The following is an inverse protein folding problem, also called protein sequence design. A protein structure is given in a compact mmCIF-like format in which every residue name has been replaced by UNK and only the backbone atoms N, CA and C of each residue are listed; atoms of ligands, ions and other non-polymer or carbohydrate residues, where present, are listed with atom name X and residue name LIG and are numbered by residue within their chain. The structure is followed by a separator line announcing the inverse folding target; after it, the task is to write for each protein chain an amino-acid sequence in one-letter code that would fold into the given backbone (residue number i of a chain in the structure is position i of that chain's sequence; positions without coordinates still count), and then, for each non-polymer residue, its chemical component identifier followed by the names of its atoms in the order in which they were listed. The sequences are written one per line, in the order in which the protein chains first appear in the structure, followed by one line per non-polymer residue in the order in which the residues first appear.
data_IF_746664075995
#
_entry.id   IF_746664075995
#
_cell.length_a   1.000
_cell.length_b   1.000
_cell.length_c   1.000
_cell.angle_alpha   90.00
_cell.angle_beta   90.00
_cell.angle_gamma   90.00
#
_symmetry.space_group_name_H-M   'P 1'
#
loop_
_entity.id
_entity.type
_entity.pdbx_description
1 polymer ?
#
# COMPACT_ATOMS: atom_id res chain seq x y z
N UNK A 1 -21.51 4.00 20.89
CA UNK A 1 -22.40 5.11 20.28
C UNK A 1 -23.21 5.38 21.70
N UNK A 2 -24.20 6.43 21.93
CA UNK A 2 -24.82 7.28 22.76
C UNK A 2 -26.22 7.11 22.14
N UNK A 3 -27.10 6.83 22.73
CA UNK A 3 -28.86 6.74 22.36
C UNK A 3 -28.77 7.89 21.47
N UNK A 4 -28.57 9.23 21.91
CA UNK A 4 -28.56 10.06 20.94
C UNK A 4 -28.04 10.16 19.56
N UNK A 5 -27.00 9.83 19.65
CA UNK A 5 -26.18 9.37 18.05
C UNK A 5 -26.80 8.62 16.99
N UNK A 6 -27.33 7.33 18.06
CA UNK A 6 -28.15 6.97 17.29
C UNK A 6 -29.25 6.99 16.68
N UNK A 7 -30.41 8.09 17.59
CA UNK A 7 -31.05 8.75 17.22
C UNK A 7 -30.76 9.77 15.40
N UNK A 8 -29.80 10.78 15.56
CA UNK A 8 -29.20 11.51 14.57
C UNK A 8 -28.72 10.12 13.68
N UNK A 9 -28.16 9.02 13.68
CA UNK A 9 -28.06 8.37 12.49
C UNK A 9 -29.03 7.82 11.75
N UNK A 10 -30.59 7.73 12.42
CA UNK A 10 -31.41 7.00 12.26
C UNK A 10 -32.75 8.26 11.20
N UNK A 11 -31.80 9.25 11.63
CA UNK A 11 -32.35 10.88 10.84
C UNK A 11 -31.40 10.99 9.81
N UNK A 12 -30.03 10.70 9.65
CA UNK A 12 -29.43 10.89 8.47
C UNK A 12 -30.10 9.72 7.73
N UNK A 13 -29.92 8.54 7.97
CA UNK A 13 -30.31 7.51 6.88
C UNK A 13 -31.59 7.55 6.46
N UNK A 14 -32.66 7.97 7.16
CA UNK A 14 -34.47 8.36 6.53
C UNK A 14 -34.04 9.69 5.49
N UNK A 15 -32.98 10.35 5.12
CA UNK A 15 -32.56 11.45 4.66
C UNK A 15 -32.04 11.48 3.53
N UNK A 16 -31.37 10.58 3.48
CA UNK A 16 -29.80 10.28 1.85
C UNK A 16 -29.82 8.85 1.61
N UNK A 17 -31.00 8.15 2.40
CA UNK A 17 -31.37 6.72 1.75
C UNK A 17 -30.13 5.94 1.32
N UNK A 18 -29.32 5.50 2.18
CA UNK A 18 -27.78 5.10 1.52
C UNK A 18 -27.11 4.26 3.28
N UNK A 19 -26.24 3.56 2.61
CA UNK A 19 -25.25 2.90 3.08
C UNK A 19 -24.34 3.22 3.14
N UNK A 20 -22.95 2.79 3.99
CA UNK A 20 -21.53 3.66 3.64
C UNK A 20 -20.49 2.92 3.70
N UNK A 21 -19.50 3.14 3.45
CA UNK A 21 -18.14 2.00 3.57
C UNK A 21 -17.81 1.53 5.44
N UNK A 22 -19.08 2.76 6.17
CA UNK A 22 -18.80 2.45 7.67
C UNK A 22 -20.23 2.30 8.23
N UNK A 23 -21.18 1.96 7.53
CA UNK A 23 -22.53 1.45 7.93
C UNK A 23 -23.32 0.46 7.39
N UNK A 24 -24.06 -0.54 8.03
CA UNK A 24 -24.45 -1.51 7.46
C UNK A 24 -25.64 -1.38 8.14
N UNK A 25 -27.02 -1.94 7.23
CA UNK A 25 -28.40 -1.80 7.75
C UNK A 25 -28.93 -3.54 7.41
N UNK A 26 -29.68 -3.90 8.40
CA UNK A 26 -30.45 -4.58 8.48
C UNK A 26 -32.05 -4.14 9.47
N UNK A 27 -32.88 -5.24 8.56
CA UNK A 27 -34.62 -5.42 8.94
C UNK A 27 -34.47 -5.86 10.53
N UNK A 28 -34.43 -7.04 10.75
CA UNK A 28 -34.28 -7.61 11.84
C UNK A 28 -35.72 -7.68 12.03
N UNK A 29 -36.69 -7.54 11.57
CA UNK A 29 -38.77 -7.50 11.83
C UNK A 29 -38.40 -8.77 12.03
N UNK A 30 -38.00 -9.91 11.48
CA UNK A 30 -38.46 -11.27 11.91
C UNK A 30 -37.55 -12.37 12.37
N UNK A 31 -36.25 -12.02 13.01
CA UNK A 31 -35.87 -12.55 13.11
C UNK A 31 -33.46 -11.69 12.71
N UNK A 32 -32.93 -12.36 13.78
CA UNK A 32 -31.73 -12.07 13.87
C UNK A 32 -30.86 -12.48 11.85
N UNK A 33 -30.47 -11.50 11.30
CA UNK A 33 -29.65 -12.11 10.04
C UNK A 33 -28.90 -13.20 10.72
N UNK A 34 -28.77 -14.27 10.24
CA UNK A 34 -28.14 -15.87 10.57
C UNK A 34 -26.20 -15.40 10.13
N UNK A 35 -26.38 -14.73 9.33
CA UNK A 35 -24.55 -14.36 8.57
C UNK A 35 -24.65 -13.26 8.44
N UNK A 36 -23.81 -12.48 9.76
CA UNK A 36 -23.03 -11.17 9.87
C UNK A 36 -21.46 -11.66 9.90
N UNK A 37 -21.22 -12.51 9.29
CA UNK A 37 -19.96 -13.05 9.63
C UNK A 37 -18.80 -12.49 8.30
N UNK A 38 -19.82 -11.76 7.29
CA UNK A 38 -18.77 -11.29 6.25
C UNK A 38 -18.62 -9.81 6.52
N UNK A 39 -19.43 -9.20 7.03
CA UNK A 39 -19.30 -7.47 7.92
C UNK A 39 -19.11 -7.49 9.13
N UNK A 40 -19.08 -8.33 9.88
CA UNK A 40 -17.90 -8.24 11.27
C UNK A 40 -16.84 -8.51 10.76
N UNK A 41 -16.58 -9.27 9.96
CA UNK A 41 -15.29 -9.72 9.01
C UNK A 41 -14.91 -8.33 8.68
N UNK A 42 -15.41 -7.51 7.40
CA UNK A 42 -14.84 -6.32 6.94
C UNK A 42 -14.96 -5.74 7.52
N UNK A 43 -15.56 -5.03 8.27
CA UNK A 43 -15.84 -3.95 9.38
C UNK A 43 -14.36 -4.12 10.40
N UNK A 44 -14.68 -5.49 11.30
CA UNK A 44 -13.02 -5.49 12.10
C UNK A 44 -11.82 -5.16 11.24
N UNK A 45 -11.69 -5.76 9.94
CA UNK A 45 -10.49 -5.07 8.85
C UNK A 45 -9.85 -4.12 7.67
N UNK A 46 -11.17 -2.78 8.56
CA UNK A 46 -10.76 -1.71 8.41
C UNK A 46 -10.53 -0.69 9.87
N UNK A 47 -9.77 0.23 9.50
CA UNK A 47 -8.87 1.28 10.94
C UNK A 47 -10.00 1.79 11.75
N UNK A 48 -11.56 2.31 10.98
CA UNK A 48 -12.59 2.69 11.49
C UNK A 48 -13.55 1.92 11.93
N UNK A 49 -13.74 0.65 11.51
CA UNK A 49 -14.68 -0.14 11.87
C UNK A 49 -15.43 0.01 10.85
N UNK A 50 -16.89 0.03 11.94
CA UNK A 50 -18.48 0.44 11.46
C UNK A 50 -19.31 0.14 12.22
N UNK A 51 -20.58 0.36 11.66
CA UNK A 51 -21.74 0.25 12.77
C UNK A 51 -22.79 -0.18 11.59
N UNK A 52 -23.47 -1.36 12.92
CA UNK A 52 -24.78 -2.52 12.08
C UNK A 52 -25.74 -1.52 12.69
N UNK A 53 -26.80 -1.47 12.17
CA UNK A 53 -28.53 -0.97 12.75
C UNK A 53 -29.27 -1.92 11.93
N UNK A 54 -29.68 -2.22 13.24
CA UNK A 54 -31.02 -3.01 13.13
C UNK A 54 -31.99 -2.21 13.37
N UNK A 55 -33.05 -2.76 12.25
CA UNK A 55 -34.95 -2.33 12.53
C UNK A 55 -34.92 -1.37 11.08
N UNK A 56 -34.27 -1.52 10.32
CA UNK A 56 -34.27 -0.70 8.98
C UNK A 56 -34.58 -1.89 8.06
N UNK A 57 -35.36 -1.73 6.88
CA UNK A 57 -35.71 -2.16 5.57
C UNK A 57 -34.66 -1.39 4.53
N UNK A 58 -33.92 -1.80 4.11
CA UNK A 58 -33.58 -0.98 3.07
C UNK A 58 -34.42 -1.77 2.00
N UNK A 59 -34.98 -2.58 1.43
CA UNK A 59 -35.70 -3.33 0.66
C UNK A 59 -37.24 -2.63 0.37
N UNK A 60 -37.14 -1.85 1.40
CA UNK A 60 -38.55 -0.67 1.76
C UNK A 60 -38.18 0.26 1.75
N UNK A 61 -37.06 1.29 0.79
CA UNK A 61 -36.66 2.44 1.15
C UNK A 61 -36.72 3.28 2.35
N UNK A 62 -35.54 2.07 2.82
CA UNK A 62 -35.20 2.37 3.95
C UNK A 62 -36.54 2.70 5.30
N UNK A 63 -37.38 1.91 5.16
CA UNK A 63 -38.67 1.85 6.24
C UNK A 63 -37.92 1.57 7.78
N UNK A 64 -38.02 2.40 8.63
CA UNK A 64 -37.98 1.77 10.01
C UNK A 64 -39.15 0.86 10.22
N UNK A 65 -38.75 -0.24 10.42
CA UNK A 65 -39.70 -1.00 10.89
C UNK A 65 -39.52 -1.83 12.37
N UNK A 66 -38.05 -1.53 13.29
CA UNK A 66 -38.04 -2.14 14.17
C UNK A 66 -37.59 -3.65 14.47
N UNK A 67 -36.91 -3.56 15.76
CA UNK A 67 -36.18 -5.79 15.90
C UNK A 67 -37.63 -6.13 16.37
N UNK A 68 -37.42 -7.62 16.19
CA UNK A 68 -38.42 -8.05 17.07
C UNK A 68 -38.66 -8.35 18.13
N UNK A 69 -36.99 -8.37 18.96
CA UNK A 69 -36.53 -8.62 20.49
C UNK A 69 -35.13 -8.03 20.28
N UNK A 70 -35.17 -6.75 20.95
CA UNK A 70 -34.07 -6.27 21.45
C UNK A 70 -32.80 -7.14 22.18
N UNK A 71 -33.45 -8.04 22.57
CA UNK A 71 -32.95 -9.00 23.74
C UNK A 71 -32.21 -9.89 22.92
N UNK A 72 -32.89 -10.78 22.29
CA UNK A 72 -32.65 -11.67 21.55
C UNK A 72 -31.63 -11.14 20.40
N UNK A 73 -31.63 -10.19 20.05
CA UNK A 73 -30.83 -9.62 19.13
C UNK A 73 -29.38 -9.61 19.41
N UNK A 74 -29.29 -8.60 20.53
CA UNK A 74 -28.21 -8.58 21.13
C UNK A 74 -27.15 -9.71 21.43
N UNK A 75 -28.59 -11.34 22.14
CA UNK A 75 -27.39 -12.20 22.09
C UNK A 75 -27.02 -12.65 21.10
N UNK A 76 -27.73 -12.74 19.97
CA UNK A 76 -27.44 -13.54 18.90
C UNK A 76 -26.18 -12.33 18.31
N UNK A 77 -26.42 -11.75 18.09
CA UNK A 77 -25.05 -10.49 17.57
C UNK A 77 -23.49 -11.12 18.29
N UNK A 78 -23.87 -11.34 19.75
CA UNK A 78 -22.89 -11.97 20.20
C UNK A 78 -21.92 -13.28 20.29
N UNK A 79 -23.29 -14.18 20.34
CA UNK A 79 -22.86 -15.53 19.39
C UNK A 79 -22.25 -15.42 18.22
N UNK A 80 -22.54 -14.61 17.57
CA UNK A 80 -21.56 -14.52 16.39
C UNK A 80 -20.46 -14.18 16.35
N UNK A 81 -20.29 -13.15 17.23
CA UNK A 81 -18.80 -12.33 17.59
C UNK A 81 -18.32 -13.09 18.17
N UNK A 82 -18.55 -14.20 19.06
CA UNK A 82 -17.65 -15.26 19.36
C UNK A 82 -17.20 -16.10 18.24
N UNK A 83 -17.89 -16.51 17.13
CA UNK A 83 -17.32 -17.03 16.05
C UNK A 83 -16.11 -16.69 15.53
N UNK A 84 -15.67 -15.62 15.73
CA UNK A 84 -14.91 -15.08 14.81
C UNK A 84 -13.52 -14.95 15.41
N UNK A 85 -12.46 -14.91 14.40
CA UNK A 85 -11.01 -14.89 15.02
C UNK A 85 -10.19 -13.76 14.50
N UNK A 86 -9.91 -13.17 15.01
CA UNK A 86 -9.77 -12.91 16.66
C UNK A 86 -11.23 -12.74 17.17
N UNK A 87 -11.51 -12.69 17.86
CA UNK A 87 -12.76 -12.59 19.07
C UNK A 87 -13.50 -11.38 18.76
N UNK A 88 -14.61 -10.65 17.73
CA UNK A 88 -15.34 -9.59 17.93
C UNK A 88 -15.94 -9.17 19.16
N UNK A 89 -15.72 -7.66 19.73
CA UNK A 89 -16.24 -7.57 21.20
C UNK A 89 -17.13 -6.30 20.47
N UNK A 90 -18.08 -6.55 19.89
CA UNK A 90 -19.34 -5.05 19.38
C UNK A 90 -19.81 -4.03 20.63
N UNK A 91 -20.43 -3.24 20.35
CA UNK A 91 -20.61 -1.94 21.32
C UNK A 91 -21.91 -1.76 20.99
N UNK A 92 -22.76 -2.23 21.87
CA UNK A 92 -24.52 -2.75 21.45
C UNK A 92 -24.93 -1.51 22.30
N UNK A 93 -26.14 -0.53 21.49
CA UNK A 93 -27.06 0.44 22.24
C UNK A 93 -28.20 0.13 21.49
N UNK A 94 -28.95 0.39 22.36
CA UNK A 94 -30.57 -0.14 22.14
C UNK A 94 -31.73 1.33 22.86
N UNK A 95 -32.35 1.26 21.33
CA UNK A 95 -33.01 2.82 22.03
C UNK A 95 -34.42 2.41 21.50
N UNK A 96 -35.70 3.11 22.24
CA UNK A 96 -36.85 3.02 21.51
C UNK A 96 -37.27 4.09 21.01
N UNK A 97 -37.98 4.20 19.57
CA UNK A 97 -38.22 5.12 18.52
C UNK A 97 -40.22 4.69 18.83
N UNK A 98 -41.02 5.88 18.68
CA UNK A 98 -42.39 5.54 18.12
C UNK A 98 -43.31 3.68 18.11
N UNK A 99 -42.84 3.17 19.75
CA UNK A 99 -42.95 1.65 20.40
C UNK A 99 -42.66 1.09 19.23
N UNK A 100 -41.59 1.34 18.47
CA UNK A 100 -40.26 0.29 18.36
C UNK A 100 -38.89 0.17 18.44
N UNK A 101 -38.42 -0.65 18.42
CA UNK A 101 -36.99 -0.89 19.46
C UNK A 101 -35.78 -1.03 18.12
N UNK A 102 -34.88 -0.26 18.06
CA UNK A 102 -33.53 -0.64 17.40
C UNK A 102 -32.25 -0.48 18.02
N UNK A 103 -31.45 -1.50 17.55
CA UNK A 103 -30.11 -2.04 18.12
C UNK A 103 -29.30 -2.02 17.39
N UNK A 104 -28.06 -0.70 17.59
CA UNK A 104 -26.75 -0.72 16.85
C UNK A 104 -26.12 -1.34 17.39
N UNK A 105 -24.74 -2.21 16.70
CA UNK A 105 -23.64 -2.85 16.95
C UNK A 105 -22.63 -2.18 16.67
N UNK A 106 -21.72 -1.51 17.36
CA UNK A 106 -20.39 -0.89 17.05
C UNK A 106 -19.52 -1.74 16.61
N UNK A 107 -19.06 -2.32 15.76
CA UNK A 107 -17.80 -3.54 15.38
C UNK A 107 -16.34 -2.38 15.41
N UNK A 108 -15.48 -2.41 16.47
CA UNK A 108 -14.22 -1.91 16.21
C UNK A 108 -13.17 -2.67 15.43
N UNK A 109 -12.68 -1.76 14.32
CA UNK A 109 -11.11 -1.88 13.94
C UNK A 109 -10.64 -2.50 14.70
N UNK A 110 -9.82 -3.80 14.05
CA UNK A 110 -8.94 -4.31 15.13
C UNK A 110 -7.66 -4.14 14.21
N UNK A 111 -6.70 -4.13 15.85
CA UNK A 111 -5.37 -3.66 15.60
C UNK A 111 -4.15 -4.61 14.43
N UNK A 112 -3.40 -3.70 13.78
CA UNK A 112 -2.59 -4.68 12.05
C UNK A 112 -2.58 -6.07 12.39
N UNK A 113 -1.92 -6.05 13.71
CA UNK A 113 -1.48 -7.71 14.07
C UNK A 113 -2.41 -8.65 14.71
N UNK A 114 -4.21 -8.03 14.72
CA UNK A 114 -4.84 -9.09 14.74
C UNK A 114 -5.27 -8.88 13.60
N UNK A 115 -5.21 -8.20 12.72
CA UNK A 115 -5.59 -8.91 11.31
C UNK A 115 -5.15 -9.97 10.54
N UNK A 116 -5.64 -10.26 9.42
CA UNK A 116 -7.46 -10.29 8.87
C UNK A 116 -8.25 -11.14 9.85
N UNK A 117 -9.41 -10.36 10.58
CA UNK A 117 -10.76 -11.39 11.60
C UNK A 117 -11.40 -11.54 10.95
N UNK A 118 -11.16 -13.21 10.83
CA UNK A 118 -11.97 -13.90 10.01
C UNK A 118 -13.36 -14.90 10.42
N UNK A 119 -14.32 -15.48 10.25
CA UNK A 119 -14.91 -16.60 10.44
C UNK A 119 -14.28 -17.72 10.99
N UNK A 120 -14.44 -18.29 11.76
CA UNK A 120 -13.27 -19.82 11.89
C UNK A 120 -14.40 -20.49 11.32
N UNK A 121 -15.40 -20.70 11.19
CA UNK A 121 -16.23 -21.90 10.08
C UNK A 121 -15.91 -22.03 8.77
N UNK A 122 -15.38 -20.97 7.99
CA UNK A 122 -14.76 -21.03 6.99
C UNK A 122 -13.30 -21.18 7.13
N UNK A 123 -12.86 -20.59 7.96
CA UNK A 123 -11.02 -20.44 7.99
C UNK A 123 -10.71 -19.16 7.40
N UNK A 124 -9.28 -18.64 7.34
CA UNK A 124 -9.09 -17.45 7.29
C UNK A 124 -8.75 -17.27 5.87
N UNK A 125 -8.27 -17.48 5.00
CA UNK A 125 -8.58 -17.36 3.32
C UNK A 125 -9.77 -17.42 3.02
N UNK A 126 -11.19 -18.43 3.53
CA UNK A 126 -12.14 -17.66 2.87
C UNK A 126 -13.17 -16.89 3.55
N UNK A 127 -13.22 -16.77 5.29
CA UNK A 127 -13.76 -16.02 5.90
C UNK A 127 -13.05 -14.83 6.21
N UNK A 128 -12.39 -14.34 5.47
CA UNK A 128 -11.64 -13.14 5.77
C UNK A 128 -12.62 -12.04 4.92
N UNK A 129 -12.93 -10.76 5.15
CA UNK A 129 -13.73 -10.14 4.15
C UNK A 129 -13.01 -8.56 4.46
N UNK A 130 -13.20 -7.75 3.39
CA UNK A 130 -12.89 -6.41 3.53
C UNK A 130 -14.04 -5.27 2.94
N UNK A 131 -14.16 -4.38 3.21
CA UNK A 131 -15.23 -3.20 2.82
C UNK A 131 -15.15 -2.68 1.54
N UNK A 132 -15.45 -2.90 0.42
CA UNK A 132 -15.21 -1.96 -1.08
C UNK A 132 -16.69 -0.76 -1.10
N UNK A 133 -16.91 0.32 -0.69
CA UNK A 133 -17.87 1.16 -0.74
C UNK A 133 -18.71 0.46 0.31
N UNK A 134 -20.50 -0.19 0.02
CA UNK A 134 -21.16 -0.63 0.65
C UNK A 134 -21.46 -1.86 0.96
N UNK A 135 -20.19 -2.64 0.23
CA UNK A 135 -20.17 -4.53 -0.57
C UNK A 135 -19.13 -4.74 0.56
N UNK A 136 -18.95 -6.09 1.11
CA UNK A 136 -18.32 -7.26 1.76
C UNK A 136 -17.87 -7.80 0.75
N UNK A 137 -16.31 -7.41 0.55
CA UNK A 137 -15.96 -8.51 -0.27
C UNK A 137 -14.68 -9.68 0.54
N UNK A 138 -14.39 -10.65 0.20
CA UNK A 138 -13.66 -12.21 -0.04
C UNK A 138 -12.51 -11.31 -0.14
N UNK A 139 -11.38 -11.32 0.88
CA UNK A 139 -10.29 -11.23 0.44
C UNK A 139 -9.71 -12.06 -0.44
N UNK A 140 -8.70 -11.06 -1.27
CA UNK A 140 -7.42 -12.77 -1.85
C UNK A 140 -6.80 -13.04 -1.00
N UNK A 141 -5.95 -13.98 -1.62
CA UNK A 141 -5.00 -14.67 -0.81
C UNK A 141 -3.69 -13.78 -0.40
N UNK A 142 -3.54 -12.85 -1.29
CA UNK A 142 -2.35 -12.04 -1.24
C UNK A 142 -2.62 -10.91 -0.11
N UNK A 143 -3.92 -10.74 -0.10
CA UNK A 143 -4.44 -9.72 1.30
C UNK A 143 -4.07 -9.99 2.23
N UNK A 144 -4.63 -11.60 2.51
CA UNK A 144 -4.62 -12.75 3.80
C UNK A 144 -3.13 -12.27 3.76
N UNK A 145 -2.02 -12.95 2.99
CA UNK A 145 -0.80 -12.98 3.26
C UNK A 145 0.13 -11.62 3.99
N UNK A 146 -0.57 -10.57 3.29
CA UNK A 146 -0.11 -9.25 3.64
C UNK A 146 -0.24 -9.03 4.99
N UNK A 147 -1.39 -9.05 5.21
CA UNK A 147 -1.29 -9.12 7.06
C UNK A 147 -0.78 -10.30 8.14
N UNK A 148 -0.70 -11.17 7.44
CA UNK A 148 0.48 -12.32 7.81
C UNK A 148 2.15 -12.14 7.69
N UNK A 149 2.30 -11.89 6.51
CA UNK A 149 3.49 -11.58 6.48
C UNK A 149 4.27 -10.38 7.60
N UNK A 150 3.35 -9.04 7.93
CA UNK A 150 3.49 -8.31 8.86
C UNK A 150 3.63 -8.74 10.45
N UNK A 151 2.36 -9.66 10.87
CA UNK A 151 2.49 -9.81 12.24
C UNK A 151 3.98 -11.01 12.09
N UNK A 152 4.23 -11.70 11.52
CA UNK A 152 5.13 -12.82 11.57
C UNK A 152 6.52 -12.02 11.17
N UNK A 153 6.22 -10.94 10.58
CA UNK A 153 7.94 -10.36 10.14
C UNK A 153 8.72 -11.05 9.48
N UNK A 154 7.82 -11.52 8.07
CA UNK A 154 9.10 -11.70 6.77
C UNK A 154 9.39 -10.73 6.34
N UNK A 155 11.04 -10.95 5.99
CA UNK A 155 12.04 -10.70 5.37
C UNK A 155 12.02 -11.42 4.10
N UNK A 156 11.33 -10.95 2.90
CA UNK A 156 11.78 -11.26 1.67
C UNK A 156 12.97 -11.12 0.90
N UNK A 157 13.18 -9.90 1.24
CA UNK A 157 14.88 -9.54 0.98
C UNK A 157 15.73 -10.31 1.69
N UNK A 158 15.48 -10.82 2.44
CA UNK A 158 16.55 -12.27 3.20
C UNK A 158 16.68 -13.70 2.19
N UNK A 159 15.38 -13.55 1.75
CA UNK A 159 14.78 -14.89 0.83
C UNK A 159 16.51 -15.32 0.62
N UNK A 160 16.67 -16.61 0.65
CA UNK A 160 17.75 -17.11 -0.21
C UNK A 160 17.16 -17.47 -1.64
N UNK A 161 18.50 -17.31 -2.62
CA UNK A 161 18.02 -17.62 -3.79
C UNK A 161 18.84 -18.57 -4.33
N UNK A 162 18.00 -20.27 -4.41
CA UNK A 162 19.10 -21.01 -4.95
C UNK A 162 20.22 -21.07 -6.24
N UNK A 163 19.08 -20.40 -7.29
CA UNK A 163 19.94 -20.58 -8.41
C UNK A 163 21.00 -19.46 -8.64
N UNK A 164 21.26 -18.72 -7.75
CA UNK A 164 22.30 -17.35 -7.73
C UNK A 164 23.53 -17.87 -7.19
N UNK A 165 24.84 -17.94 -7.64
CA UNK A 165 25.74 -18.48 -7.11
C UNK A 165 26.89 -16.72 -6.91
N UNK A 166 28.06 -16.86 -5.74
CA UNK A 166 28.70 -15.45 -5.70
C UNK A 166 29.53 -15.12 -6.91
N UNK A 167 29.36 -15.92 -8.13
CA UNK A 167 30.25 -15.26 -9.13
C UNK A 167 29.19 -14.87 -9.92
N UNK A 168 28.06 -14.75 -9.65
CA UNK A 168 26.78 -14.00 -10.39
C UNK A 168 27.11 -12.13 -9.88
N UNK A 169 27.94 -11.94 -8.64
CA UNK A 169 27.12 -10.81 -7.82
C UNK A 169 29.02 -10.19 -8.76
N UNK A 170 28.55 -8.61 -9.31
CA UNK A 170 29.61 -7.82 -9.84
C UNK A 170 30.55 -7.76 -8.24
N UNK A 171 31.87 -7.92 -8.53
CA UNK A 171 32.65 -7.85 -7.76
C UNK A 171 33.31 -6.67 -7.41
N UNK A 172 33.08 -5.63 -8.36
CA UNK A 172 33.54 -4.45 -7.85
C UNK A 172 32.67 -3.83 -7.35
N UNK A 173 31.32 -3.66 -7.14
CA UNK A 173 30.12 -3.18 -6.73
C UNK A 173 29.94 -3.63 -5.42
N UNK A 174 30.21 -5.25 -5.02
CA UNK A 174 30.35 -5.85 -3.82
C UNK A 174 31.35 -4.96 -3.00
N UNK A 175 32.79 -5.16 -3.50
CA UNK A 175 34.21 -4.76 -2.76
C UNK A 175 33.81 -3.18 -2.31
N UNK A 176 33.29 -2.26 -3.23
CA UNK A 176 32.68 -1.38 -2.68
C UNK A 176 32.38 -0.77 -1.45
N UNK A 177 30.56 -2.17 -1.76
CA UNK A 177 30.02 -1.66 -0.88
C UNK A 177 30.82 -2.38 0.90
N UNK A 178 31.49 -3.20 0.43
CA UNK A 178 32.57 -3.50 1.64
C UNK A 178 33.40 -2.60 2.47
N UNK A 179 33.99 -1.81 1.42
CA UNK A 179 35.13 -1.03 2.04
C UNK A 179 34.26 0.37 2.20
N UNK A 180 33.04 0.66 2.10
CA UNK A 180 32.34 1.99 2.40
C UNK A 180 32.08 1.46 4.20
N UNK A 181 31.23 0.10 4.03
CA UNK A 181 30.89 -0.61 5.47
C UNK A 181 31.73 -0.46 6.54
N UNK A 182 33.34 -0.88 6.09
CA UNK A 182 34.44 -0.50 6.97
C UNK A 182 34.52 0.45 7.41
N UNK A 183 34.40 1.61 6.54
CA UNK A 183 34.92 2.82 6.55
C UNK A 183 33.86 3.47 7.34
N UNK A 184 32.61 3.10 7.82
CA UNK A 184 31.68 3.83 8.26
C UNK A 184 31.30 3.46 9.87
N UNK A 185 32.45 1.90 9.39
CA UNK A 185 31.99 1.01 10.89
C UNK A 185 33.09 0.31 10.99
N UNK A 186 34.25 1.17 12.23
CA UNK A 186 35.70 0.82 12.34
C UNK A 186 35.55 -0.81 12.84
N UNK A 187 34.47 -1.48 13.57
CA UNK A 187 34.67 -2.98 14.15
C UNK A 187 34.74 -3.53 13.29
N UNK A 188 33.88 -3.40 12.36
CA UNK A 188 33.96 -4.23 10.85
C UNK A 188 35.24 -4.25 10.05
N UNK A 189 36.14 -3.47 10.12
CA UNK A 189 37.47 -3.76 9.87
C UNK A 189 38.18 -4.52 10.18
N UNK A 190 37.67 -4.80 11.43
CA UNK A 190 38.77 -5.96 11.87
C UNK A 190 38.02 -7.68 11.53
N UNK A 191 37.08 -7.66 10.99
CA UNK A 191 36.23 -8.75 10.40
C UNK A 191 36.51 -8.98 8.86
N UNK A 192 36.28 -10.64 8.58
CA UNK A 192 36.95 -10.82 7.64
C UNK A 192 35.98 -10.50 6.01
N UNK A 193 35.94 -10.22 5.33
CA UNK A 193 34.92 -10.13 4.10
C UNK A 193 34.16 -11.40 4.15
N UNK A 194 34.42 -12.34 4.59
CA UNK A 194 33.57 -13.96 4.24
C UNK A 194 32.13 -13.84 5.72
N UNK A 195 33.02 -13.36 6.82
CA UNK A 195 32.00 -13.49 8.24
C UNK A 195 31.16 -11.69 7.81
N UNK A 196 31.86 -10.75 6.80
CA UNK A 196 30.87 -9.84 6.55
C UNK A 196 29.61 -10.30 5.77
N UNK A 197 29.96 -10.87 4.75
CA UNK A 197 28.61 -11.37 4.15
C UNK A 197 27.83 -11.99 4.75
N UNK A 198 27.70 -12.95 5.71
CA UNK A 198 27.02 -13.60 6.45
C UNK A 198 25.99 -12.36 7.46
N UNK A 199 27.08 -11.74 8.14
CA UNK A 199 26.82 -10.76 9.47
C UNK A 199 26.02 -9.40 8.48
N UNK A 200 25.87 -8.67 7.31
CA UNK A 200 25.33 -8.31 6.58
C UNK A 200 24.17 -8.91 5.58
N UNK A 201 23.64 -10.22 5.65
CA UNK A 201 23.19 -10.54 4.71
C UNK A 201 23.69 -10.61 3.41
N UNK A 202 24.75 -10.89 3.01
CA UNK A 202 24.94 -10.69 1.66
C UNK A 202 24.76 -12.35 1.48
N UNK A 203 25.11 -13.03 2.01
CA UNK A 203 24.22 -14.50 2.09
C UNK A 203 24.02 -14.82 3.04
N UNK A 204 23.22 -16.22 3.12
CA UNK A 204 23.06 -16.92 4.16
C UNK A 204 22.60 -18.11 3.86
N UNK A 205 23.34 -19.11 5.49
CA UNK A 205 23.64 -20.43 4.58
C UNK A 205 24.91 -21.19 3.43
N UNK A 206 25.80 -19.83 3.02
CA UNK A 206 26.02 -19.74 1.97
C UNK A 206 25.86 -19.57 0.50
N UNK A 207 24.57 -19.37 1.05
CA UNK A 207 23.54 -19.30 -0.65
C UNK A 207 22.92 -17.68 -0.28
N UNK A 208 23.16 -17.01 -1.80
CA UNK A 208 22.80 -15.85 -2.11
C UNK A 208 21.54 -14.70 -1.50
N UNK A 209 21.45 -14.08 -0.75
CA UNK A 209 19.86 -13.66 -0.56
C UNK A 209 19.78 -12.61 -1.25
N UNK A 210 17.99 -12.18 -1.85
CA UNK A 210 17.28 -11.54 -2.64
C UNK A 210 18.35 -10.11 -2.62
N UNK A 211 18.12 -9.68 -1.51
CA UNK A 211 18.80 -8.38 -1.65
C UNK A 211 20.14 -7.88 -2.23
N UNK A 212 20.99 -8.98 -2.11
CA UNK A 212 22.27 -8.92 -2.53
C UNK A 212 22.04 -9.39 -4.01
N UNK A 213 21.10 -9.79 -4.81
CA UNK A 213 20.63 -10.53 -6.09
C UNK A 213 20.09 -8.91 -6.64
N UNK A 214 19.53 -7.95 -6.03
CA UNK A 214 19.01 -7.12 -6.33
C UNK A 214 19.80 -5.57 -6.44
N UNK A 215 20.71 -5.96 -5.06
CA UNK A 215 22.14 -4.78 -5.43
C UNK A 215 23.19 -5.33 -6.32
N UNK A 216 23.66 -5.93 -6.01
CA UNK A 216 24.89 -6.50 -6.30
C UNK A 216 25.14 -7.72 -7.83
N UNK A 217 23.94 -8.47 -8.32
CA UNK A 217 23.75 -8.84 -9.15
C UNK A 217 24.41 -8.29 -10.50
N UNK A 218 25.49 -9.34 -11.65
CA UNK A 218 25.29 -8.18 -13.14
C UNK A 218 24.22 -8.15 -13.30
N UNK A 219 22.90 -9.15 -13.02
CA UNK A 219 21.81 -9.29 -14.15
C UNK A 219 21.21 -9.82 -13.81
N UNK A 220 20.27 -8.94 -12.32
CA UNK A 220 19.30 -9.85 -11.59
C UNK A 220 17.68 -10.75 -12.42
N UNK A 221 17.56 -9.56 -13.10
CA UNK A 221 16.14 -9.97 -14.38
C UNK A 221 16.45 -11.60 -15.16
N UNK A 222 17.72 -11.87 -15.33
CA UNK A 222 18.04 -13.47 -15.56
C UNK A 222 17.54 -14.56 -14.37
N UNK A 223 16.90 -14.16 -13.46
CA UNK A 223 16.94 -14.70 -11.75
C UNK A 223 14.93 -14.64 -12.08
N UNK A 224 15.12 -12.96 -12.02
CA UNK A 224 13.35 -12.14 -11.51
C UNK A 224 13.43 -11.59 -12.90
N UNK A 225 12.95 -12.00 -14.37
CA UNK A 225 12.53 -11.40 -15.08
C UNK A 225 11.69 -10.29 -15.05
N UNK A 226 10.76 -10.31 -13.89
CA UNK A 226 9.54 -9.58 -13.70
C UNK A 226 9.74 -8.40 -12.58
N UNK A 227 11.30 -8.48 -11.65
CA UNK A 227 11.86 -7.58 -10.96
C UNK A 227 12.34 -6.52 -11.56
N UNK A 228 11.73 -5.37 -12.72
CA UNK A 228 12.56 -4.27 -13.20
C UNK A 228 11.17 -3.62 -13.13
N UNK A 229 11.53 -2.46 -14.26
CA UNK A 229 10.05 -1.04 -14.44
C UNK A 229 10.15 -1.25 -15.76
N UNK A 230 8.50 -1.13 -16.25
CA UNK A 230 8.66 -1.23 -16.94
C UNK A 230 7.77 0.90 -17.24
N UNK A 231 8.52 1.44 -18.06
CA UNK A 231 7.71 2.73 -18.17
C UNK A 231 7.35 3.43 -19.54
N UNK A 232 6.11 3.80 -19.91
CA UNK A 232 5.50 3.99 -20.88
C UNK A 232 5.27 5.42 -20.77
N UNK A 233 5.06 6.20 -21.82
CA UNK A 233 4.72 7.54 -22.21
C UNK A 233 3.37 6.80 -23.38
N UNK A 234 1.61 7.67 -22.92
CA UNK A 234 0.71 7.39 -23.71
C UNK A 234 0.06 8.60 -24.27
N UNK A 235 -0.87 8.70 -24.84
CA UNK A 235 -0.81 9.93 -25.90
C UNK A 235 -1.63 10.74 -25.38
N UNK A 236 -2.45 10.07 -24.16
CA UNK A 236 -4.01 11.10 -24.04
C UNK A 236 -3.61 11.10 -22.00
N UNK A 237 -4.77 10.55 -21.70
CA UNK A 237 -5.25 11.00 -19.99
C UNK A 237 -5.19 9.89 -19.77
N UNK A 238 -5.85 8.77 -20.42
CA UNK A 238 -6.47 7.49 -19.94
C UNK A 238 -5.50 6.58 -20.54
N UNK A 239 -5.57 5.25 -20.09
CA UNK A 239 -4.67 3.81 -20.45
C UNK A 239 -5.44 3.67 -21.26
N UNK A 240 -5.13 3.11 -22.86
CA UNK A 240 -6.01 2.88 -23.72
C UNK A 240 -6.50 4.19 -24.91
N UNK A 241 -6.14 5.12 -24.64
CA UNK A 241 -6.15 5.76 -25.74
C UNK A 241 -5.07 6.01 -26.85
N UNK A 242 -5.61 6.26 -27.74
CA UNK A 242 -4.61 6.46 -29.35
C UNK A 242 -4.73 7.59 -29.38
N UNK A 243 -2.87 7.97 -30.03
CA UNK A 243 -2.98 8.97 -30.76
C UNK A 243 -3.48 9.45 -31.79
N UNK A 244 -3.23 10.26 -32.67
CA UNK A 244 -3.81 10.73 -34.25
C UNK A 244 -3.22 9.71 -35.18
N UNK A 245 -2.19 8.63 -34.73
CA UNK A 245 -1.89 8.03 -36.38
C UNK A 245 -1.86 6.67 -35.60
N UNK A 246 -2.93 6.34 -34.71
CA UNK A 246 -2.98 5.28 -34.14
C UNK A 246 -2.04 4.67 -33.34
N UNK A 247 -1.02 5.50 -32.81
CA UNK A 247 -0.13 4.72 -31.71
C UNK A 247 -0.26 4.52 -30.50
N UNK A 248 -0.30 3.52 -30.06
CA UNK A 248 -1.02 3.17 -28.31
C UNK A 248 0.22 4.16 -27.45
N UNK A 249 1.61 3.63 -27.76
CA UNK A 249 2.59 4.36 -26.92
C UNK A 249 3.62 5.46 -27.41
N UNK A 250 3.93 6.47 -26.89
CA UNK A 250 4.52 7.46 -27.49
C UNK A 250 6.35 7.11 -27.31
N UNK A 251 6.66 6.47 -26.24
CA UNK A 251 7.39 6.09 -25.81
C UNK A 251 7.52 5.16 -24.96
N UNK A 252 8.37 3.38 -25.28
CA UNK A 252 8.20 2.71 -23.71
C UNK A 252 9.40 2.13 -23.53
N UNK A 253 10.10 1.31 -22.27
CA UNK A 253 11.13 1.11 -22.14
C UNK A 253 10.80 -0.11 -20.93
N UNK A 254 11.70 -1.10 -21.04
CA UNK A 254 11.82 -1.97 -19.94
C UNK A 254 13.26 -1.26 -18.86
N UNK A 255 12.96 -1.23 -18.20
CA UNK A 255 14.20 -0.92 -17.55
C UNK A 255 14.75 -2.03 -16.23
N UNK A 256 15.87 -2.36 -16.77
CA UNK A 256 16.44 -3.68 -15.80
C UNK A 256 18.05 -2.89 -15.42
N UNK A 257 18.55 -4.23 -14.48
CA UNK A 257 19.72 -3.90 -13.97
C UNK A 257 19.21 -4.04 -11.96
N UNK A 258 20.45 -4.02 -11.57
CA UNK A 258 20.28 -3.52 -10.15
C UNK A 258 19.52 -2.52 -9.89
N UNK A 259 19.31 -2.20 -8.46
CA UNK A 259 18.35 -1.03 -7.76
C UNK A 259 19.21 -0.04 -8.47
N UNK A 260 20.43 0.62 -8.43
CA UNK A 260 20.95 1.83 -8.55
C UNK A 260 20.47 1.93 -10.60
N UNK A 261 20.96 0.95 -10.98
CA UNK A 261 21.29 1.08 -12.83
C UNK A 261 19.05 1.51 -12.66
N UNK A 262 18.17 0.68 -12.37
CA UNK A 262 17.23 0.92 -12.42
C UNK A 262 16.23 2.25 -12.12
N UNK A 263 17.32 2.68 -11.20
CA UNK A 263 16.58 4.00 -10.39
C UNK A 263 17.15 5.09 -11.94
N UNK A 264 18.27 5.04 -12.00
CA UNK A 264 19.07 5.81 -13.20
C UNK A 264 18.67 6.03 -14.54
N UNK A 265 18.39 4.68 -14.66
CA UNK A 265 17.66 4.48 -15.92
C UNK A 265 15.68 4.94 -16.52
N UNK A 266 15.10 4.61 -15.37
CA UNK A 266 14.16 5.62 -15.05
C UNK A 266 14.24 6.62 -14.94
N UNK A 267 14.88 7.80 -14.01
CA UNK A 267 14.93 9.27 -14.46
C UNK A 267 15.32 9.40 -15.66
N UNK A 268 16.48 8.79 -16.25
CA UNK A 268 16.75 8.97 -17.47
C UNK A 268 15.67 8.85 -18.74
N UNK A 269 14.85 8.02 -18.29
CA UNK A 269 13.48 7.96 -18.70
C UNK A 269 12.75 9.05 -19.30
N UNK A 270 12.09 9.56 -17.68
CA UNK A 270 11.15 10.44 -17.42
C UNK A 270 11.82 11.44 -17.72
N UNK A 271 13.31 12.23 -17.59
CA UNK A 271 13.54 12.80 -18.10
C UNK A 271 13.51 13.37 -19.56
N UNK A 272 13.89 12.53 -20.64
CA UNK A 272 13.92 12.65 -21.61
C UNK A 272 12.38 13.13 -22.67
N UNK A 273 11.54 12.20 -21.81
CA UNK A 273 9.96 12.16 -22.21
C UNK A 273 9.34 13.61 -21.32
N UNK A 274 10.29 13.96 -20.47
CA UNK A 274 9.46 15.67 -20.32
C UNK A 274 9.70 17.10 -20.84
N UNK A 275 8.74 18.11 -20.91
CA UNK A 275 9.35 19.13 -21.02
C UNK A 275 9.68 19.96 -20.46
N UNK A 276 10.94 20.83 -21.09
CA UNK A 276 11.74 21.62 -21.19
C UNK A 276 11.45 23.21 -21.32
N UNK A 277 10.78 23.98 -20.47
CA UNK A 277 10.59 25.16 -20.94
C UNK A 277 11.19 26.08 -20.13
N UNK A 278 12.17 27.08 -20.80
CA UNK A 278 13.20 28.05 -20.98
C UNK A 278 12.52 29.39 -20.00
N UNK A 279 12.15 29.49 -18.99
CA UNK A 279 11.82 31.00 -17.98
C UNK A 279 13.03 31.61 -17.84
N UNK A 280 12.43 33.04 -18.31
CA UNK A 280 13.80 34.10 -18.21
C UNK A 280 13.02 34.78 -17.22
N UNK A 281 14.29 35.15 -15.91
CA UNK A 281 13.81 35.96 -14.67
C UNK A 281 14.04 37.25 -15.08
N UNK A 282 12.22 37.82 -14.38
CA UNK A 282 12.23 38.87 -15.04
C UNK A 282 12.81 40.34 -14.32
N UNK A 283 13.65 39.94 -13.11
CA UNK A 283 14.20 41.02 -12.15
C UNK A 283 16.04 40.82 -12.52
N UNK A 284 16.87 39.40 -12.66
CA UNK A 284 17.79 39.23 -13.18
C UNK A 284 18.43 38.52 -14.68
N UNK A 285 17.21 38.72 -15.61
CA UNK A 285 17.51 38.56 -17.19
C UNK A 285 17.90 36.98 -16.93
N UNK A 286 18.39 36.12 -15.90
CA UNK A 286 18.98 34.93 -16.18
C UNK A 286 17.94 33.98 -16.71
N UNK A 287 18.24 33.16 -17.44
CA UNK A 287 17.78 32.08 -18.03
C UNK A 287 17.86 30.70 -17.18
N UNK A 288 16.44 30.32 -17.03
CA UNK A 288 16.12 29.11 -16.06
C UNK A 288 15.07 27.95 -16.44
N UNK A 289 16.03 26.64 -17.22
CA UNK A 289 14.97 25.54 -17.63
C UNK A 289 14.40 24.90 -16.89
N UNK A 290 13.26 25.05 -16.70
CA UNK A 290 12.06 23.85 -16.12
C UNK A 290 11.25 22.93 -16.59
N UNK A 291 11.82 22.03 -15.92
CA UNK A 291 11.34 20.30 -16.85
C UNK A 291 9.44 20.39 -16.18
N UNK A 292 8.59 19.35 -16.50
CA UNK A 292 7.28 19.25 -16.61
C UNK A 292 7.06 19.17 -14.73
N UNK A 293 8.30 17.97 -14.12
CA UNK A 293 8.17 18.11 -12.90
C UNK A 293 9.54 18.18 -12.50
N UNK A 294 9.89 18.54 -10.65
CA UNK A 294 10.83 18.77 -9.78
C UNK A 294 11.74 16.96 -10.35
N UNK A 295 12.89 17.04 -11.00
CA UNK A 295 13.71 15.68 -10.57
C UNK A 295 13.74 15.13 -9.16
N UNK A 296 14.08 15.74 -8.10
CA UNK A 296 14.02 15.33 -6.71
C UNK A 296 12.41 14.21 -6.52
N UNK A 297 11.53 15.06 -6.88
CA UNK A 297 9.95 14.45 -6.99
C UNK A 297 9.86 12.62 -7.32
N UNK A 298 10.62 13.31 -8.71
CA UNK A 298 10.32 11.91 -9.52
C UNK A 298 11.51 10.60 -8.66
N UNK A 299 12.58 11.04 -8.63
CA UNK A 299 13.85 10.20 -8.25
C UNK A 299 13.28 9.97 -6.77
N UNK A 300 12.96 10.43 -5.72
CA UNK A 300 11.86 9.94 -4.31
C UNK A 300 10.68 9.40 -4.58
N UNK A 301 10.15 9.43 -5.70
CA UNK A 301 9.03 8.26 -6.00
C UNK A 301 9.51 7.28 -6.45
N UNK A 302 10.32 6.95 -7.27
CA UNK A 302 10.78 6.11 -8.20
C UNK A 302 11.86 5.20 -7.16
N UNK A 303 12.94 5.93 -6.44
CA UNK A 303 13.18 5.24 -5.28
C UNK A 303 12.85 4.34 -3.99
N UNK A 304 11.70 5.30 -3.81
CA UNK A 304 10.72 4.67 -2.43
C UNK A 304 10.23 3.08 -2.94
N UNK A 305 9.20 3.13 -4.49
CA UNK A 305 8.53 2.48 -5.07
C UNK A 305 9.89 0.98 -5.19
N UNK A 306 11.08 1.15 -5.57
CA UNK A 306 12.59 0.24 -5.86
C UNK A 306 12.83 -0.53 -4.24
N UNK A 307 12.33 0.65 -2.84
CA UNK A 307 12.99 0.01 -1.88
C UNK A 307 11.70 -0.44 -0.82
N UNK A 308 10.61 0.03 -1.10
CA UNK A 308 9.37 -0.60 -0.42
C UNK A 308 8.52 -1.63 -1.54
N UNK A 309 9.24 -1.79 -2.39
CA UNK A 309 8.25 -2.99 -3.66
C UNK A 309 7.93 -4.23 -2.45
N UNK A 310 7.08 -4.80 -2.65
CA UNK A 310 7.19 -6.05 -2.06
C UNK A 310 7.80 -7.05 -3.02
N UNK A 311 8.73 -7.56 -2.26
CA UNK A 311 9.43 -9.03 -3.34
C UNK A 311 9.29 -9.84 -2.87
N UNK A 312 7.71 -10.50 -2.24
CA UNK A 312 7.62 -11.96 -1.99
C UNK A 312 6.83 -12.48 -3.01
N UNK A 313 6.86 -13.81 -3.12
CA UNK A 313 6.52 -14.71 -4.28
C UNK A 313 5.10 -14.16 -4.56
N UNK A 314 4.60 -13.88 -4.24
CA UNK A 314 2.77 -12.95 -4.92
C UNK A 314 3.23 -12.20 -5.73
N UNK A 315 4.23 -11.52 -5.53
CA UNK A 315 4.37 -9.88 -6.29
C UNK A 315 5.67 -10.00 -7.34
N UNK A 316 6.32 -10.71 -7.21
CA UNK A 316 7.35 -11.18 -8.00
C UNK A 316 7.47 -11.21 -9.83
N UNK A 317 6.37 -11.78 -10.06
CA UNK A 317 5.41 -11.82 -11.46
C UNK A 317 5.40 -9.82 -12.05
N UNK A 318 5.16 -9.65 -10.91
CA UNK A 318 4.39 -7.80 -11.42
C UNK A 318 5.53 -7.01 -10.85
N UNK A 319 6.06 -6.08 -12.99
CA UNK A 319 6.76 -4.54 -12.75
C UNK A 319 6.24 -3.89 -11.99
N UNK A 320 7.30 -2.75 -11.69
CA UNK A 320 6.98 -1.36 -11.46
C UNK A 320 6.35 -1.20 -12.53
N UNK A 321 5.48 -0.02 -12.68
CA UNK A 321 5.43 0.61 -13.93
C UNK A 321 5.11 2.36 -13.35
N UNK A 322 6.13 2.54 -14.21
CA UNK A 322 6.46 4.23 -14.70
C UNK A 322 5.33 4.61 -15.73
N UNK A 323 4.06 5.28 -15.64
CA UNK A 323 3.36 5.43 -16.83
C UNK A 323 2.86 7.41 -16.83
N UNK A 324 3.46 7.63 -18.11
CA UNK A 324 3.82 9.02 -18.50
C UNK A 324 2.41 9.90 -19.48
N UNK A 325 1.29 10.32 -18.14
CA UNK A 325 0.33 10.55 -19.57
C UNK A 325 0.08 12.13 -19.60
N UNK A 326 -0.18 12.77 -20.82
CA UNK A 326 -0.34 14.17 -20.54
C UNK A 326 -0.47 15.37 -19.87
N UNK A 327 -1.27 14.76 -18.62
CA UNK A 327 -1.76 15.37 -17.61
C UNK A 327 -0.51 15.55 -15.96
N UNK A 328 -0.30 14.16 -16.30
CA UNK A 328 0.23 13.15 -14.76
C UNK A 328 1.32 12.23 -15.46
N UNK A 329 2.32 12.13 -14.43
CA UNK A 329 2.94 10.84 -14.72
C UNK A 329 2.62 9.78 -12.96
N UNK A 330 1.92 8.64 -13.28
CA UNK A 330 1.66 7.87 -12.21
C UNK A 330 2.84 6.73 -11.97
N UNK A 331 3.26 6.14 -10.75
CA UNK A 331 4.00 5.38 -10.46
C UNK A 331 3.25 4.20 -9.49
N UNK A 332 3.07 3.09 -10.19
CA UNK A 332 2.36 2.11 -9.76
C UNK A 332 3.68 1.21 -9.00
N UNK A 333 3.53 1.02 -7.85
CA UNK A 333 4.20 -0.17 -7.12
C UNK A 333 3.60 -1.52 -6.95
N UNK A 334 3.55 -2.27 -6.96
CA UNK A 334 3.53 -3.76 -6.70
C UNK A 334 3.94 -4.00 -4.57
N UNK A 335 2.72 -4.04 -4.28
CA UNK A 335 2.98 -3.88 -2.40
C UNK A 335 1.97 -2.97 -2.17
N UNK A 336 1.24 -3.24 -1.49
CA UNK A 336 0.26 -1.85 -0.64
C UNK A 336 1.19 -1.18 0.49
N UNK A 337 0.71 -0.51 0.86
CA UNK A 337 1.33 0.08 2.21
C UNK A 337 1.52 -0.97 3.70
N UNK A 338 2.46 -0.84 3.79
CA UNK A 338 2.89 -1.87 4.94
C UNK A 338 3.09 -1.51 6.37
N UNK A 339 2.70 -2.04 7.43
CA UNK A 339 2.47 -2.01 8.79
C UNK A 339 1.46 -1.25 9.23
N UNK A 340 1.70 0.02 10.02
CA UNK A 340 0.54 0.67 10.50
C UNK A 340 0.27 1.65 10.46
N UNK A 341 1.13 2.00 8.92
CA UNK A 341 0.75 3.81 8.62
C UNK A 341 -0.34 3.64 7.63
N UNK A 342 -1.40 4.70 8.40
CA UNK A 342 -2.25 4.62 7.64
C UNK A 342 -1.83 6.07 6.20
N UNK A 343 -2.52 5.80 4.87
CA UNK A 343 -2.31 6.76 3.65
C UNK A 343 -2.59 8.18 4.35
N UNK A 344 -3.41 8.96 5.21
CA UNK A 344 -3.00 10.11 5.86
C UNK A 344 -2.07 10.96 6.75
N UNK A 345 -1.43 9.56 7.21
CA UNK A 345 -0.33 9.58 7.94
C UNK A 345 0.94 9.86 7.19
N UNK A 346 1.34 9.15 5.91
CA UNK A 346 2.02 9.35 4.70
C UNK A 346 2.76 10.77 5.29
N UNK A 347 4.11 10.51 5.65
CA UNK A 347 5.36 11.63 5.88
C UNK A 347 4.92 12.50 7.28
N UNK A 348 3.93 12.28 7.73
CA UNK A 348 3.50 12.74 9.58
C UNK A 348 4.52 11.99 10.80
N UNK A 349 4.11 10.43 10.25
CA UNK A 349 4.46 9.34 10.94
C UNK A 349 6.00 8.17 10.53
N UNK A 350 7.01 7.82 11.23
CA UNK A 350 7.55 7.03 10.52
C UNK A 350 7.01 5.30 10.27
N UNK A 351 7.18 5.10 8.80
CA UNK A 351 6.82 4.01 8.78
C UNK A 351 7.85 2.89 9.23
N UNK A 352 6.77 1.58 9.09
CA UNK A 352 7.36 0.19 9.12
C UNK A 352 8.74 -0.03 7.85
N UNK A 353 9.56 -0.33 7.97
CA UNK A 353 10.42 -0.47 6.38
C UNK A 353 10.16 -2.28 6.16
N UNK A 354 9.74 -2.25 5.09
CA UNK A 354 9.22 -3.86 4.60
C UNK A 354 10.57 -4.68 3.98
N UNK A 355 11.54 -4.18 4.00
CA UNK A 355 12.79 -4.91 3.27
C UNK A 355 13.95 -4.51 3.53
N UNK A 356 14.37 -3.91 4.98
CA UNK A 356 15.05 -3.31 5.79
C UNK A 356 16.56 -3.47 5.19
N UNK A 357 17.19 -4.54 4.89
CA UNK A 357 18.06 -5.03 3.60
C UNK A 357 18.46 -4.08 2.88
N UNK A 358 17.65 -4.51 2.02
CA UNK A 358 17.90 -3.53 0.98
C UNK A 358 18.44 -1.92 1.23
N UNK A 359 17.01 -1.53 1.91
CA UNK A 359 16.93 0.04 2.50
C UNK A 359 18.67 0.28 2.93
N UNK A 360 19.20 -1.12 4.02
CA UNK A 360 20.62 -0.67 4.29
C UNK A 360 21.61 -0.95 3.74
N UNK A 361 21.34 -1.44 2.14
CA UNK A 361 22.37 -1.64 1.32
C UNK A 361 22.56 -0.62 0.97
N UNK A 362 21.68 0.30 0.09
CA UNK A 362 21.56 1.29 -0.65
C UNK A 362 22.01 2.86 -0.05
N UNK A 363 21.68 2.41 1.24
CA UNK A 363 22.17 3.41 2.49
C UNK A 363 23.51 3.82 2.44
N UNK A 364 24.03 2.35 2.69
CA UNK A 364 25.88 2.15 2.83
C UNK A 364 26.48 2.17 0.87
N UNK A 365 25.53 2.51 0.44
CA UNK A 365 25.85 2.87 -0.80
C UNK A 365 25.82 4.25 -1.39
N UNK A 366 25.39 5.09 -0.33
CA UNK A 366 24.63 6.48 -0.71
C UNK A 366 23.54 6.90 -1.69
N UNK A 367 22.98 5.89 -2.01
CA UNK A 367 22.21 6.13 -2.95
C UNK A 367 20.82 6.57 -2.36
N UNK A 368 20.27 5.95 -0.96
CA UNK A 368 19.39 7.13 -0.37
C UNK A 368 19.75 6.99 1.18
N UNK A 369 18.96 8.02 1.75
CA UNK A 369 19.37 8.63 2.71
C UNK A 369 18.66 7.83 4.30
N UNK A 370 17.63 7.07 3.53
CA UNK A 370 16.90 6.33 4.76
C UNK A 370 16.84 7.25 6.03
N UNK A 371 16.08 8.16 5.96
CA UNK A 371 15.76 9.46 7.28
C UNK A 371 14.18 9.38 6.74
N UNK A 372 13.52 8.67 6.36
CA UNK A 372 12.02 8.51 6.13
C UNK A 372 11.56 10.16 6.18
N UNK A 373 12.55 10.65 5.25
CA UNK A 373 12.05 12.01 4.39
C UNK A 373 11.45 12.06 2.65
N UNK A 374 11.31 10.95 2.34
CA UNK A 374 10.85 10.86 0.92
C UNK A 374 9.51 11.15 0.16
N UNK A 375 8.58 11.10 1.51
CA UNK A 375 7.11 11.80 1.27
C UNK A 375 7.02 13.12 1.50
N UNK A 376 7.24 13.67 2.63
CA UNK A 376 7.61 14.76 2.73
C UNK A 376 8.38 15.77 1.34
N UNK A 377 9.89 15.66 1.18
CA UNK A 377 10.39 15.71 0.19
C UNK A 377 9.94 16.07 -0.83
N UNK A 378 9.22 14.45 -1.86
CA UNK A 378 8.07 15.14 -2.90
C UNK A 378 7.26 16.22 -2.89
N UNK A 379 6.16 16.39 -1.55
CA UNK A 379 5.41 17.27 -1.08
C UNK A 379 6.43 18.56 -1.42
N UNK A 380 7.09 18.69 -0.87
CA UNK A 380 8.11 19.85 -0.60
C UNK A 380 8.40 20.19 -2.28
N UNK A 381 8.93 19.18 -3.24
CA UNK A 381 9.68 19.85 -4.11
C UNK A 381 8.60 20.44 -5.70
N UNK A 382 7.36 19.67 -4.95
CA UNK A 382 5.87 19.83 -6.14
C UNK A 382 5.09 21.35 -5.63
N UNK A 383 5.27 21.67 -4.55
CA UNK A 383 5.24 22.74 -3.99
C UNK A 383 6.03 23.89 -4.44
N UNK A 384 6.94 24.04 -4.37
CA UNK A 384 8.35 24.97 -4.45
C UNK A 384 8.39 25.12 -6.50
N UNK A 385 7.71 23.98 -7.17
CA UNK A 385 7.42 24.08 -8.46
C UNK A 385 6.07 24.62 -8.47
N UNK A 386 5.27 25.44 -7.86
CA UNK A 386 3.86 25.67 -8.02
C UNK A 386 2.91 24.63 -8.45
N UNK A 387 3.02 23.39 -8.46
CA UNK A 387 2.47 21.92 -8.89
C UNK A 387 1.21 21.05 -7.46
N UNK A 388 0.09 21.20 -8.27
CA UNK A 388 -0.62 20.39 -7.15
C UNK A 388 -0.01 18.93 -6.40
N UNK A 389 -0.92 19.36 -5.15
CA UNK A 389 0.09 18.30 -4.02
C UNK A 389 -0.20 16.61 -5.24
N UNK A 390 1.16 15.96 -4.29
CA UNK A 390 0.89 14.78 -4.83
C UNK A 390 -0.25 13.68 -4.17
N UNK A 391 -0.90 12.96 -5.28
CA UNK A 391 -1.88 11.68 -4.73
C UNK A 391 -1.55 10.30 -4.46
N UNK A 392 -1.60 9.45 -3.11
CA UNK A 392 -1.11 8.58 -2.75
C UNK A 392 -2.06 7.38 -2.74
N UNK A 393 -2.14 6.22 -3.16
CA UNK A 393 -3.08 6.12 -3.20
C UNK A 393 -2.89 4.07 -3.02
N UNK A 394 -3.60 3.42 -2.07
CA UNK A 394 -3.31 2.31 -1.59
C UNK A 394 -4.64 1.42 -2.44
N UNK A 395 -4.13 0.84 -3.28
CA UNK A 395 -5.29 0.08 -4.23
C UNK A 395 -5.16 -1.54 -4.47
N UNK A 396 -5.93 -2.41 -3.32
CA UNK A 396 -5.72 -3.81 -3.42
C UNK A 396 -4.53 -4.05 -3.89
N UNK A 397 -3.08 -4.26 -2.90
CA UNK A 397 -1.96 -4.49 -3.20
C UNK A 397 -0.93 -3.85 -4.30
N UNK A 398 -1.15 -2.74 -4.42
CA UNK A 398 -0.62 -2.19 -5.24
C UNK A 398 -0.62 -0.31 -4.79
N UNK A 399 0.70 0.00 -4.26
CA UNK A 399 0.90 1.23 -3.75
C UNK A 399 1.28 2.17 -5.29
N UNK A 400 0.19 3.60 -4.85
CA UNK A 400 0.12 4.27 -6.57
C UNK A 400 1.02 6.06 -6.29
N UNK A 401 1.35 6.59 -6.38
CA UNK A 401 1.93 7.93 -6.79
C UNK A 401 1.85 8.29 -7.85
N UNK A 402 0.50 9.43 -8.11
CA UNK A 402 0.35 10.40 -8.78
C UNK A 402 0.88 11.99 -8.94
N UNK A 403 1.42 12.27 -9.77
CA UNK A 403 2.37 13.87 -9.75
C UNK A 403 1.25 14.36 -10.46
N UNK A 404 1.35 15.63 -10.65
CA UNK A 404 0.54 16.17 -11.89
C UNK A 404 0.87 16.97 -12.39
N UNK A 405 0.92 17.67 -13.70
CA UNK A 405 1.43 18.87 -13.96
C UNK A 405 0.84 20.15 -14.08
N UNK A 406 -0.15 20.55 -13.48
CA UNK A 406 -1.12 21.23 -13.70
C UNK A 406 -2.48 21.22 -12.50
N UNK A 407 -2.81 22.52 -12.48
CA UNK A 407 -4.36 21.89 -11.77
C UNK A 407 -5.33 22.06 -13.21
#
# INVERSE_FOLDING_TARGET
MTSEELIEKLKYIQKYKCETSTLELKSAEKGCPTHLYDTLSSFSNQDDGGIIIFGIDEKQDFKEVGVYDSQDIQKKINEQCLQMQPIVRPLLTVIEKENKFFVSAEIPGADIYDRPVYYKGKGVVKGSYIRVGDSDEPMTEYEVYSYEAYRKKYQDDVRVVDRVTFASLDYNLLSNYIQLLKQGKPRLAAISDEDIYELMSIKRDNKITLSSVMNFSLYPQAYFPQLCIIATVVPGNEIGEVGDMGERFLDNQRIEGNIAEMLDGAIQFVNRNMRVKTIVDSETGKRKDRTDYPITAIREAILNALVHRDYSIHTEGMPIQIIMFENRIGIRNPGGIYGRIRIDQLGKVQPDTRNPIIALELEVLKITENRYSGIPTIRRAMREYNLPEPEFLDERGCFIVKLYKYK
#
